data_IF_949984970184
#
_entry.id   IF_949984970184
#
_cell.length_a   1.000
_cell.length_b   1.000
_cell.length_c   1.000
_cell.angle_alpha   90.00
_cell.angle_beta   90.00
_cell.angle_gamma   90.00
#
_symmetry.space_group_name_H-M   'P 1'
#
loop_
_entity.id
_entity.type
_entity.pdbx_description
1 polymer ?
#
# COMPACT_ATOMS: atom_id res chain seq x y z
N UNK A 1 -13.59 -17.15 -7.02
CA UNK A 1 -15.09 -16.21 -7.80
C UNK A 1 -14.14 -15.11 -7.62
N UNK A 2 -14.18 -14.51 -9.19
CA UNK A 2 -13.70 -13.16 -9.44
C UNK A 2 -14.20 -11.74 -9.03
N UNK A 3 -13.55 -11.12 -8.76
CA UNK A 3 -14.22 -9.92 -7.72
C UNK A 3 -15.21 -9.20 -8.28
N UNK A 4 -15.32 -9.01 -9.19
CA UNK A 4 -15.98 -8.62 -10.26
C UNK A 4 -17.78 -9.35 -10.15
N UNK A 5 -17.51 -10.83 -9.78
CA UNK A 5 -18.78 -11.30 -9.47
C UNK A 5 -19.40 -11.10 -8.27
N UNK A 6 -18.73 -10.61 -7.44
CA UNK A 6 -18.87 -10.35 -6.44
C UNK A 6 -19.50 -8.64 -6.24
N UNK A 7 -19.51 -8.04 -7.15
CA UNK A 7 -20.40 -6.93 -6.98
C UNK A 7 -21.58 -6.94 -7.20
N UNK A 8 -22.30 -6.56 -6.67
CA UNK A 8 -24.10 -6.13 -6.74
C UNK A 8 -24.23 -5.10 -8.06
N UNK A 9 -24.31 -5.58 -9.03
CA UNK A 9 -24.97 -5.06 -10.19
C UNK A 9 -25.09 -3.91 -10.62
N UNK A 10 -26.43 -3.27 -9.31
CA UNK A 10 -26.51 -2.04 -8.99
C UNK A 10 -25.41 -1.12 -8.88
N UNK A 11 -24.35 -1.12 -8.74
CA UNK A 11 -22.94 -0.56 -8.53
C UNK A 11 -21.84 -1.04 -9.30
N UNK A 12 -21.90 -1.54 -10.44
CA UNK A 12 -20.89 -2.20 -11.42
C UNK A 12 -20.40 -1.13 -11.90
N UNK A 13 -21.45 0.12 -12.49
CA UNK A 13 -20.64 1.09 -13.32
C UNK A 13 -19.85 1.99 -12.17
N UNK A 14 -20.13 1.95 -10.96
CA UNK A 14 -19.68 3.01 -10.25
C UNK A 14 -18.18 2.36 -9.92
N UNK A 15 -18.39 1.39 -9.28
CA UNK A 15 -16.99 0.49 -9.09
C UNK A 15 -16.01 -0.03 -9.99
N UNK A 16 -16.67 -0.15 -11.35
CA UNK A 16 -15.44 -0.34 -12.56
C UNK A 16 -14.47 0.86 -12.60
N UNK A 17 -14.63 2.49 -12.52
CA UNK A 17 -13.09 3.09 -12.74
C UNK A 17 -12.52 3.08 -11.42
N UNK A 18 -13.03 2.77 -10.27
CA UNK A 18 -12.79 2.19 -9.32
C UNK A 18 -11.06 1.11 -9.54
N UNK A 19 -11.74 0.24 -9.63
CA UNK A 19 -11.13 -1.06 -9.94
C UNK A 19 -10.09 -0.78 -11.04
N UNK A 20 -10.51 -0.20 -12.39
CA UNK A 20 -9.64 0.39 -13.14
C UNK A 20 -8.14 0.84 -12.49
N UNK A 21 -8.25 1.94 -12.09
CA UNK A 21 -7.57 2.79 -11.53
C UNK A 21 -6.29 1.90 -10.48
N UNK A 22 -6.98 0.84 -9.65
CA UNK A 22 -6.43 0.10 -8.62
C UNK A 22 -5.58 -0.87 -9.16
N UNK A 23 -6.01 -1.39 -10.72
CA UNK A 23 -5.26 -2.57 -11.27
C UNK A 23 -3.66 -2.75 -11.57
N UNK A 24 -3.32 -1.55 -11.25
CA UNK A 24 -1.65 -1.27 -11.92
C UNK A 24 -1.19 -0.46 -10.99
N UNK A 25 -0.95 -0.43 -9.36
CA UNK A 25 -0.36 0.71 -8.44
C UNK A 25 1.30 0.86 -8.73
N UNK A 26 1.91 1.86 -8.90
CA UNK A 26 2.85 2.02 -9.14
C UNK A 26 3.81 2.13 -8.30
N UNK A 27 3.70 1.94 -7.16
CA UNK A 27 4.68 1.64 -6.04
C UNK A 27 3.70 0.53 -5.38
N UNK A 28 4.70 -0.18 -4.40
CA UNK A 28 4.50 -1.40 -3.81
C UNK A 28 5.31 -1.56 -2.90
N UNK A 29 4.49 -2.02 -1.61
CA UNK A 29 5.74 -2.21 -0.54
C UNK A 29 5.88 -3.81 -0.31
N UNK A 30 7.35 -4.28 -0.75
CA UNK A 30 7.87 -5.98 -0.95
C UNK A 30 7.88 -6.28 0.65
N UNK A 31 7.55 -7.54 0.66
CA UNK A 31 8.29 -8.54 1.79
C UNK A 31 9.39 -7.85 2.36
N UNK A 32 10.41 -7.45 1.54
CA UNK A 32 12.08 -7.33 2.00
C UNK A 32 12.19 -5.87 2.48
N UNK A 33 11.12 -5.07 2.25
CA UNK A 33 11.13 -3.52 2.79
C UNK A 33 10.55 -3.52 4.11
N UNK A 34 9.96 -4.10 4.15
CA UNK A 34 9.30 -4.28 5.53
C UNK A 34 10.49 -4.66 6.72
N UNK A 35 10.95 -6.00 6.06
CA UNK A 35 12.10 -6.49 7.21
C UNK A 35 13.09 -5.65 7.22
N UNK A 36 13.37 -4.91 6.12
CA UNK A 36 14.62 -4.07 6.23
C UNK A 36 13.94 -2.72 7.14
N UNK A 37 13.11 -2.08 7.58
CA UNK A 37 11.91 -1.49 8.26
C UNK A 37 12.37 -1.80 9.40
N UNK A 38 11.70 -2.67 9.66
CA UNK A 38 11.59 -3.32 11.40
C UNK A 38 12.82 -3.86 11.77
N UNK A 39 14.08 -4.19 11.15
CA UNK A 39 16.06 -4.00 11.09
C UNK A 39 16.12 -2.57 11.61
N UNK A 40 15.72 -1.81 10.57
CA UNK A 40 16.48 -0.40 11.40
C UNK A 40 15.83 0.23 12.68
N UNK A 41 14.34 -0.33 12.81
CA UNK A 41 13.65 0.31 13.67
C UNK A 41 14.24 -0.06 14.99
N UNK A 42 14.57 -1.33 15.51
CA UNK A 42 14.86 -1.89 16.32
C UNK A 42 16.33 -1.80 16.94
N UNK A 43 16.81 -1.01 15.56
CA UNK A 43 18.78 -0.51 15.85
C UNK A 43 18.82 0.79 15.99
N UNK A 44 17.31 1.64 15.73
CA UNK A 44 16.93 2.85 16.09
C UNK A 44 17.71 3.56 17.34
N UNK A 45 17.99 3.97 17.73
CA UNK A 45 18.80 4.55 18.91
C UNK A 45 18.18 6.34 19.18
N UNK A 46 17.75 6.83 18.02
CA UNK A 46 17.65 8.52 17.76
C UNK A 46 16.32 8.91 18.41
N UNK A 47 15.41 7.69 18.57
CA UNK A 47 14.23 8.07 18.93
C UNK A 47 12.96 8.00 18.08
N UNK A 48 13.11 8.28 16.96
CA UNK A 48 12.02 7.97 15.35
C UNK A 48 11.31 7.22 15.99
N UNK A 49 9.57 7.47 15.68
CA UNK A 49 9.29 6.37 15.99
C UNK A 49 8.06 5.96 14.31
N UNK A 50 8.75 6.43 13.40
CA UNK A 50 7.73 6.37 12.23
C UNK A 50 9.31 5.41 11.09
N UNK A 51 9.08 4.47 10.48
CA UNK A 51 10.01 4.09 9.92
C UNK A 51 9.10 2.73 8.26
N UNK A 52 8.67 4.38 7.61
CA UNK A 52 8.37 3.56 6.59
C UNK A 52 8.55 2.80 5.61
N UNK A 53 7.75 1.54 5.31
CA UNK A 53 8.36 0.11 4.82
C UNK A 53 7.82 0.32 2.87
N UNK A 54 8.62 0.30 2.80
CA UNK A 54 9.06 0.07 0.66
C UNK A 54 8.29 1.64 -0.13
N UNK A 55 8.38 2.16 -1.24
CA UNK A 55 8.49 3.05 -2.10
C UNK A 55 6.82 4.09 -1.63
N UNK A 56 5.33 2.60 -1.50
CA UNK A 56 4.20 3.07 -1.71
C UNK A 56 4.52 4.34 0.18
N UNK A 57 5.13 3.41 1.01
CA UNK A 57 4.36 4.11 2.62
C UNK A 57 5.78 5.00 2.37
N UNK A 58 6.81 4.82 2.00
CA UNK A 58 7.77 6.51 1.57
C UNK A 58 7.19 7.57 1.29
N UNK A 59 6.35 7.21 0.24
CA UNK A 59 5.59 8.55 -0.52
C UNK A 59 4.94 9.07 0.63
N UNK A 60 3.62 8.07 0.67
CA UNK A 60 2.80 8.65 1.97
C UNK A 60 3.39 9.05 3.05
N UNK A 61 4.48 8.96 3.56
CA UNK A 61 4.87 9.31 4.77
C UNK A 61 5.80 10.97 4.62
N UNK A 62 5.95 11.25 3.30
CA UNK A 62 6.49 12.36 2.49
C UNK A 62 5.24 13.26 2.38
N UNK A 63 3.91 12.62 2.47
CA UNK A 63 2.73 13.54 2.17
C UNK A 63 2.40 14.25 3.72
N UNK A 64 2.45 13.06 4.60
CA UNK A 64 2.11 13.69 5.61
C UNK A 64 2.79 14.81 7.39
#
# INVERSE_FOLDING_TARGET
>A
IPVMDLIPEAYADFAAPIFAGYANPPLTTKESDVAEAVWRAVHDTSGQLRFPAGADAVALAEQA
#
